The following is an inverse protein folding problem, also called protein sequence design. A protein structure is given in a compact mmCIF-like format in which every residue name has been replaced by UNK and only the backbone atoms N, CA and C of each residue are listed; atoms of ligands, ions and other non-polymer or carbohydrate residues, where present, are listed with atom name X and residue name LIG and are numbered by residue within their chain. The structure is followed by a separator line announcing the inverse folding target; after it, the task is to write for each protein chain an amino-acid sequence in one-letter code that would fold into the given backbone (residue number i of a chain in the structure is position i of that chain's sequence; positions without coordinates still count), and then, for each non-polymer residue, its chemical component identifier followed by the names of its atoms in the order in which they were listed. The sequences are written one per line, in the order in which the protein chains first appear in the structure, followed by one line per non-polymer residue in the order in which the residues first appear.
data_IF_219134418054
#
_entry.id   IF_219134418054
#
_cell.length_a   1.000
_cell.length_b   1.000
_cell.length_c   1.000
_cell.angle_alpha   90.00
_cell.angle_beta   90.00
_cell.angle_gamma   90.00
#
_symmetry.space_group_name_H-M   'P 1'
#
loop_
_entity.id
_entity.type
_entity.pdbx_description
1 polymer ?
#
# COMPACT_ATOMS: atom_id res chain seq x y z
N UNK A 1 32.20 31.68 -52.54
CA UNK A 1 32.54 30.84 -52.64
C UNK A 1 34.21 31.04 -51.91
N UNK A 2 33.81 30.15 -50.77
CA UNK A 2 34.43 29.38 -50.25
C UNK A 2 33.57 28.20 -49.45
N UNK A 3 33.80 26.70 -49.65
CA UNK A 3 32.90 25.94 -48.61
C UNK A 3 34.26 25.28 -48.13
N UNK A 4 33.77 25.02 -46.06
CA UNK A 4 33.99 23.81 -45.96
C UNK A 4 34.02 24.04 -44.09
N UNK A 5 32.60 23.35 -43.62
CA UNK A 5 32.85 22.39 -42.70
C UNK A 5 33.45 22.93 -41.24
N UNK A 6 32.58 23.38 -40.14
CA UNK A 6 32.79 22.47 -38.68
C UNK A 6 31.65 22.45 -37.85
N UNK A 7 30.96 21.28 -38.17
CA UNK A 7 30.04 20.63 -37.47
C UNK A 7 29.98 20.38 -35.91
N UNK A 8 29.24 20.79 -35.08
CA UNK A 8 29.80 20.39 -33.83
C UNK A 8 28.16 20.42 -32.72
N UNK A 9 27.18 19.17 -32.85
CA UNK A 9 25.83 19.06 -31.97
C UNK A 9 26.09 19.35 -30.65
N UNK A 10 25.24 20.41 -30.55
CA UNK A 10 25.01 20.28 -28.88
C UNK A 10 23.21 20.05 -28.48
N UNK A 11 22.92 19.30 -28.22
CA UNK A 11 22.42 19.18 -27.32
C UNK A 11 21.00 19.46 -26.87
N UNK A 12 19.91 18.75 -27.38
CA UNK A 12 18.38 18.38 -26.71
C UNK A 12 19.05 18.85 -25.21
N UNK A 13 18.55 20.28 -24.61
CA UNK A 13 17.82 20.52 -23.56
C UNK A 13 16.69 20.21 -23.34
N UNK A 14 15.72 19.30 -23.54
CA UNK A 14 14.87 19.03 -22.64
C UNK A 14 15.32 18.35 -21.15
N UNK A 15 14.73 19.73 -20.59
CA UNK A 15 14.57 19.65 -19.37
C UNK A 15 13.74 18.49 -19.10
N UNK A 16 14.28 16.67 -18.72
CA UNK A 16 13.38 15.70 -17.90
C UNK A 16 13.36 16.86 -16.68
N UNK A 17 12.11 16.92 -16.29
CA UNK A 17 11.91 17.64 -15.07
C UNK A 17 11.10 16.03 -14.64
N UNK A 18 12.18 15.36 -14.01
CA UNK A 18 12.27 14.08 -13.44
C UNK A 18 11.50 14.32 -12.23
N UNK A 19 10.43 13.89 -11.93
CA UNK A 19 9.13 13.88 -10.66
C UNK A 19 10.59 13.34 -9.57
N UNK A 20 11.04 14.20 -8.44
CA UNK A 20 11.84 13.98 -7.41
C UNK A 20 10.89 13.19 -6.36
N UNK A 21 10.75 11.91 -7.01
CA UNK A 21 10.30 10.90 -6.34
C UNK A 21 10.49 10.86 -4.58
N UNK A 22 9.57 11.57 -4.10
CA UNK A 22 10.01 11.59 -2.53
C UNK A 22 9.45 9.99 -2.03
N UNK A 23 10.78 9.79 -2.24
CA UNK A 23 10.92 8.37 -1.14
C UNK A 23 11.33 8.29 0.37
N UNK A 24 10.25 9.37 1.01
CA UNK A 24 9.93 9.48 2.05
C UNK A 24 9.88 8.20 3.17
N UNK A 25 10.81 8.00 3.64
CA UNK A 25 10.50 6.56 4.43
C UNK A 25 9.52 6.62 4.99
N UNK A 26 8.53 5.69 5.04
CA UNK A 26 7.57 5.19 5.71
C UNK A 26 7.90 5.71 7.17
N UNK A 27 6.73 6.17 7.95
CA UNK A 27 7.05 6.33 9.39
C UNK A 27 7.34 5.70 10.40
N UNK A 28 7.14 4.29 10.14
CA UNK A 28 7.48 3.35 11.06
C UNK A 28 9.03 3.20 10.58
N UNK A 29 9.74 3.43 9.54
CA UNK A 29 10.90 2.67 9.52
C UNK A 29 11.72 3.54 10.42
N UNK A 30 12.65 2.14 10.99
CA UNK A 30 13.36 2.66 12.48
C UNK A 30 12.69 2.77 13.85
N UNK A 31 11.33 2.47 13.22
CA UNK A 31 10.81 3.02 14.92
C UNK A 31 10.23 0.97 15.21
N UNK A 32 10.21 0.01 14.20
CA UNK A 32 9.46 -1.29 14.22
C UNK A 32 8.61 -1.18 13.24
N UNK A 33 7.36 -1.90 13.45
CA UNK A 33 6.25 -3.04 13.07
C UNK A 33 5.49 -1.26 12.55
N UNK A 34 4.56 -1.29 11.20
CA UNK A 34 3.86 -0.58 10.80
C UNK A 34 2.78 -0.70 11.47
N UNK A 35 1.98 0.51 11.80
CA UNK A 35 0.77 0.47 12.82
C UNK A 35 -0.75 0.01 12.15
N UNK A 36 -0.89 -1.54 12.16
CA UNK A 36 -1.60 -1.85 11.33
C UNK A 36 -3.14 -1.78 12.01
N UNK A 37 -3.47 -1.08 13.13
CA UNK A 37 -4.61 -0.64 13.58
C UNK A 37 -5.26 0.82 12.82
N UNK A 38 -4.14 1.67 12.35
CA UNK A 38 -4.92 2.61 11.89
C UNK A 38 -5.61 3.09 10.50
N UNK A 39 -5.36 1.34 10.03
CA UNK A 39 -5.68 0.93 8.50
C UNK A 39 -7.23 0.94 8.84
N UNK A 40 -7.71 1.93 8.18
CA UNK A 40 -9.17 2.13 8.19
C UNK A 40 -10.04 1.30 7.01
N UNK A 41 -9.51 1.62 5.68
CA UNK A 41 -10.07 1.17 4.66
C UNK A 41 -9.02 0.35 3.45
N UNK A 42 -9.56 -0.09 2.50
CA UNK A 42 -8.55 -1.27 1.90
C UNK A 42 -7.67 -0.37 0.83
N UNK A 43 -8.07 1.09 0.89
CA UNK A 43 -6.86 2.08 0.19
C UNK A 43 -5.70 2.07 1.18
N UNK A 44 -5.94 2.13 2.10
CA UNK A 44 -5.20 2.60 3.05
C UNK A 44 -4.26 1.06 3.44
N UNK A 45 -5.09 -0.19 3.70
CA UNK A 45 -4.24 -1.45 3.45
C UNK A 45 -3.38 -1.89 2.18
N UNK A 46 -3.78 -0.84 0.80
CA UNK A 46 -2.80 -1.60 -0.54
C UNK A 46 -1.67 -0.52 0.05
N UNK A 47 -2.13 0.49 0.16
CA UNK A 47 -0.68 1.97 0.46
C UNK A 47 0.41 1.08 1.67
N UNK A 48 -0.05 0.82 2.41
CA UNK A 48 0.80 0.51 3.58
C UNK A 48 1.22 -0.85 3.06
N UNK A 49 0.69 -1.79 2.26
CA UNK A 49 1.12 -2.91 1.39
C UNK A 49 2.45 -2.67 0.77
N UNK A 50 2.06 -1.32 -0.12
CA UNK A 50 2.89 -0.88 -1.03
C UNK A 50 3.93 -0.63 -0.28
N UNK A 51 4.18 -0.09 0.68
CA UNK A 51 5.29 0.64 1.31
C UNK A 51 6.32 -0.38 2.14
N UNK A 52 5.33 -1.44 2.82
CA UNK A 52 5.99 -2.45 3.37
C UNK A 52 7.07 -3.33 2.50
N UNK A 53 6.12 -3.08 1.08
CA UNK A 53 7.11 -4.46 0.08
C UNK A 53 8.15 -3.21 0.01
N UNK A 54 7.73 -1.90 -0.40
CA UNK A 54 8.99 -1.16 -0.66
C UNK A 54 10.69 -1.01 -0.08
N UNK A 55 9.91 -1.42 1.43
CA UNK A 55 10.77 -1.54 2.49
C UNK A 55 11.42 -2.73 2.91
N UNK A 56 11.15 -3.84 2.60
CA UNK A 56 11.56 -5.36 2.25
C UNK A 56 12.36 -5.52 1.09
N UNK A 57 12.69 -4.75 -0.22
CA UNK A 57 13.18 -4.79 -1.13
C UNK A 57 14.54 -3.84 -0.65
N UNK A 58 14.23 -2.63 -0.32
CA UNK A 58 15.81 -1.79 0.50
C UNK A 58 15.76 -2.63 1.47
N UNK A 59 15.22 -3.16 2.47
CA UNK A 59 16.39 -4.41 3.95
C UNK A 59 17.11 -5.48 2.69
N UNK A 60 16.55 -5.97 1.73
CA UNK A 60 17.09 -7.20 1.02
C UNK A 60 18.18 -6.85 0.47
N UNK A 61 18.69 -5.34 -0.54
CA UNK A 61 19.69 -4.88 -0.79
C UNK A 61 20.61 -4.58 0.13
N UNK A 62 20.25 -3.98 1.47
CA UNK A 62 20.83 -4.27 1.91
C UNK A 62 21.64 -5.35 2.65
N UNK A 63 20.91 -6.15 3.19
CA UNK A 63 21.78 -7.59 3.23
C UNK A 63 22.83 -7.74 2.30
N UNK A 64 22.23 -8.31 0.43
CA UNK A 64 22.92 -8.32 -0.15
C UNK A 64 24.76 -7.64 0.04
N UNK A 65 24.38 -5.82 0.35
CA UNK A 65 25.34 -5.30 0.34
C UNK A 65 26.31 -5.41 1.56
N UNK A 66 25.88 -5.91 2.77
CA UNK A 66 26.56 -6.67 4.11
C UNK A 66 27.10 -7.72 4.00
N UNK A 67 26.81 -8.49 3.67
CA UNK A 67 27.37 -9.44 3.16
C UNK A 67 28.21 -9.18 2.35
N UNK A 68 28.38 -8.75 1.36
CA UNK A 68 29.80 -8.52 0.24
C UNK A 68 31.01 -7.52 0.88
N UNK A 69 30.56 -6.70 2.12
CA UNK A 69 31.55 -5.87 2.92
C UNK A 69 32.04 -6.71 3.67
N UNK A 70 31.07 -7.66 4.48
CA UNK A 70 31.71 -8.94 5.49
C UNK A 70 32.89 -9.99 4.70
N UNK A 71 32.94 -10.19 3.61
CA UNK A 71 33.37 -11.06 2.77
C UNK A 71 34.77 -10.88 1.98
N UNK A 72 34.39 -9.46 2.14
CA UNK A 72 35.84 -7.96 1.48
C UNK A 72 36.74 -8.14 2.76
N UNK A 73 35.63 -7.88 4.04
CA UNK A 73 36.24 -7.19 5.44
C UNK A 73 37.47 -8.65 5.69
N UNK A 74 38.78 -8.01 5.89
CA UNK A 74 40.08 -8.54 6.42
C UNK A 74 40.22 -8.48 7.35
N UNK A 75 39.91 -7.58 8.44
CA UNK A 75 39.53 -7.63 9.92
C UNK A 75 38.38 -8.08 10.53
N UNK A 76 39.06 -8.96 11.66
CA UNK A 76 37.77 -9.56 12.31
C UNK A 76 36.69 -8.84 13.23
N UNK A 77 37.14 -8.18 13.53
CA UNK A 77 36.14 -7.11 14.43
C UNK A 77 35.10 -6.29 13.57
N UNK A 78 35.67 -5.63 12.47
CA UNK A 78 34.64 -5.08 11.11
C UNK A 78 33.74 -6.20 10.58
N UNK A 79 34.10 -7.85 10.14
CA UNK A 79 33.58 -9.02 9.87
C UNK A 79 32.31 -8.71 10.86
N UNK A 80 32.79 -9.01 12.49
CA UNK A 80 31.66 -8.83 13.27
C UNK A 80 30.54 -7.85 13.74
N UNK A 81 31.21 -6.61 13.78
CA UNK A 81 30.07 -5.88 12.76
C UNK A 81 28.67 -6.12 12.02
N UNK A 82 29.71 -6.26 11.17
CA UNK A 82 28.75 -6.27 9.84
C UNK A 82 27.95 -7.99 9.94
N UNK A 83 28.16 -8.34 11.08
CA UNK A 83 27.55 -9.53 10.93
C UNK A 83 26.24 -9.45 12.42
N UNK A 84 26.68 -8.75 13.20
CA UNK A 84 25.51 -8.07 13.96
C UNK A 84 24.59 -6.95 13.51
N UNK A 85 24.80 -6.18 12.32
CA UNK A 85 23.92 -5.90 11.66
C UNK A 85 23.35 -6.49 10.53
N UNK A 86 24.02 -7.39 10.18
CA UNK A 86 23.43 -8.23 9.54
C UNK A 86 22.31 -8.90 9.75
N UNK A 87 22.05 -9.49 11.34
CA UNK A 87 21.17 -9.96 12.11
C UNK A 87 20.05 -9.12 11.84
N UNK A 88 20.15 -8.15 12.36
CA UNK A 88 19.59 -6.88 12.84
C UNK A 88 18.47 -6.54 11.67
N UNK A 89 19.30 -7.04 10.57
CA UNK A 89 18.80 -6.45 8.70
C UNK A 89 17.19 -7.59 8.13
N UNK A 90 18.12 -9.05 9.39
CA UNK A 90 17.04 -9.95 8.73
C UNK A 90 15.91 -10.03 10.27
N UNK A 91 15.97 -9.98 10.91
CA UNK A 91 15.18 -9.36 12.18
C UNK A 91 14.30 -8.32 11.83
N UNK A 92 14.64 -7.40 10.83
CA UNK A 92 13.72 -6.20 10.62
C UNK A 92 12.76 -6.86 9.38
N UNK A 93 13.72 -7.48 8.59
CA UNK A 93 12.66 -8.33 7.22
C UNK A 93 11.70 -9.16 7.94
N UNK A 94 12.04 -9.93 8.85
CA UNK A 94 10.95 -11.53 9.42
C UNK A 94 9.56 -10.02 10.60
N UNK A 95 9.98 -9.18 10.84
CA UNK A 95 9.11 -7.94 10.99
C UNK A 95 7.93 -7.62 10.70
N UNK A 96 8.79 -7.38 9.00
CA UNK A 96 7.74 -6.79 7.92
C UNK A 96 6.88 -8.41 7.56
N UNK A 97 7.81 -9.55 7.09
CA UNK A 97 6.74 -10.25 6.64
C UNK A 97 5.34 -10.77 7.63
N UNK A 98 5.73 -10.62 8.82
CA UNK A 98 4.74 -10.69 10.04
C UNK A 98 3.63 -9.75 9.91
N UNK A 99 4.32 -8.54 9.48
CA UNK A 99 3.17 -7.18 9.68
C UNK A 99 2.53 -7.17 8.29
N UNK A 100 2.91 -7.57 7.16
CA UNK A 100 2.10 -8.45 5.34
C UNK A 100 1.22 -9.30 6.29
N UNK A 101 1.44 -9.98 6.82
CA UNK A 101 0.23 -11.10 7.48
C UNK A 101 -0.67 -10.48 7.83
N UNK A 102 -0.12 -10.00 8.78
CA UNK A 102 -1.54 -9.17 9.51
C UNK A 102 -2.47 -7.89 8.77
N UNK A 103 -1.86 -7.07 8.01
CA UNK A 103 -2.44 -6.46 6.89
C UNK A 103 -3.24 -7.07 6.36
N UNK A 104 -2.60 -8.35 5.33
CA UNK A 104 -4.09 -9.08 4.56
C UNK A 104 -5.00 -9.73 5.17
N UNK A 105 -4.86 -10.24 6.36
CA UNK A 105 -6.14 -10.84 7.29
C UNK A 105 -6.94 -9.33 7.68
N UNK A 106 -6.30 -8.22 7.85
CA UNK A 106 -7.19 -6.53 8.08
C UNK A 106 -7.80 -6.44 6.98
N UNK A 107 -7.13 -6.56 5.56
CA UNK A 107 -7.40 -6.29 4.18
C UNK A 107 -8.92 -6.90 4.04
N UNK A 108 -8.47 -8.41 3.85
CA UNK A 108 -9.71 -9.32 3.69
C UNK A 108 -10.88 -9.30 4.81
N UNK A 109 -10.38 -8.55 6.19
CA UNK A 109 -11.95 -8.65 6.97
C UNK A 109 -12.78 -7.28 6.19
N UNK A 110 -11.95 -6.16 5.75
CA UNK A 110 -12.34 -4.99 5.46
C UNK A 110 -13.23 -5.36 4.07
N UNK A 111 -12.50 -5.74 2.98
CA UNK A 111 -13.32 -6.20 1.83
C UNK A 111 -15.02 -6.97 2.16
N UNK A 112 -14.93 -8.30 3.14
CA UNK A 112 -16.07 -8.71 3.53
C UNK A 112 -16.89 -8.14 3.90
N UNK A 113 -16.71 -6.61 4.77
CA UNK A 113 -17.12 -5.78 5.23
C UNK A 113 -17.73 -4.95 4.22
N UNK A 114 -17.18 -4.57 3.43
CA UNK A 114 -17.40 -3.78 2.03
C UNK A 114 -18.53 -4.54 1.15
N UNK A 115 -17.87 -6.01 0.54
CA UNK A 115 -18.91 -6.80 0.35
C UNK A 115 -20.46 -6.65 1.11
N UNK A 116 -20.85 -7.10 2.25
CA UNK A 116 -21.98 -7.05 2.97
C UNK A 116 -22.54 -5.89 2.69
N UNK A 117 -21.86 -4.65 2.54
CA UNK A 117 -22.49 -3.29 2.71
C UNK A 117 -23.03 -2.95 1.48
N UNK A 118 -22.41 -3.81 0.48
CA UNK A 118 -22.83 -3.28 -1.03
C UNK A 118 -23.99 -4.46 -1.41
N UNK A 119 -24.17 -5.82 -0.68
CA UNK A 119 -25.24 -6.51 -0.71
C UNK A 119 -26.25 -5.89 0.37
N UNK A 120 -26.50 -5.41 1.00
CA UNK A 120 -27.59 -4.84 1.65
C UNK A 120 -28.27 -3.83 1.18
N UNK A 121 -27.64 -2.62 0.58
CA UNK A 121 -27.43 -1.72 -0.52
C UNK A 121 -28.57 -2.55 -1.58
N UNK A 122 -27.99 -3.46 -2.63
CA UNK A 122 -28.83 -4.03 -3.21
C UNK A 122 -30.15 -4.55 -2.93
N UNK A 123 -30.04 -5.73 -1.64
CA UNK A 123 -31.36 -6.13 -1.22
C UNK A 123 -32.31 -5.16 -1.47
N UNK A 124 -31.67 -3.96 -0.61
CA UNK A 124 -32.79 -2.70 -0.27
C UNK A 124 -33.10 -2.09 -2.12
N UNK A 125 -32.39 -2.14 -2.56
CA UNK A 125 -33.22 -1.44 -4.15
C UNK A 125 -34.10 -2.36 -4.21
N UNK A 126 -33.59 -3.78 -4.66
CA UNK A 126 -34.53 -4.74 -5.07
C UNK A 126 -35.81 -4.85 -4.53
N UNK A 127 -36.06 -5.02 -3.10
CA UNK A 127 -37.27 -5.02 -1.93
C UNK A 127 -38.05 -3.93 -2.09
N UNK A 128 -37.33 -2.72 -2.47
CA UNK A 128 -38.34 -1.14 -2.08
C UNK A 128 -38.98 -0.58 -3.05
N UNK A 129 -38.82 -0.98 -4.33
CA UNK A 129 -39.27 -0.20 -5.60
C UNK A 129 -40.86 -0.67 -6.12
N UNK A 130 -41.16 -2.41 -5.77
CA UNK A 130 -42.73 -3.00 -6.47
C UNK A 130 -43.53 -3.02 -5.29
N UNK A 131 -42.89 -3.69 -4.52
CA UNK A 131 -43.45 -5.03 -3.42
C UNK A 131 -43.52 -3.55 -2.57
N UNK A 132 -42.92 -2.67 -1.93
CA UNK A 132 -42.88 -1.83 -1.37
C UNK A 132 -44.47 -0.54 -1.54
N UNK A 133 -44.54 -0.14 -2.77
CA UNK A 133 -45.20 0.36 -3.44
C UNK A 133 -46.37 0.24 -3.32
N UNK A 134 -46.56 -1.24 -4.33
CA UNK A 134 -48.45 -2.60 -3.69
C UNK A 134 -48.63 -2.74 -2.36
N UNK A 135 -47.69 -2.84 -1.25
CA UNK A 135 -48.08 -2.41 0.06
C UNK A 135 -48.37 -1.14 0.58
N UNK A 136 -47.76 -0.25 0.48
CA UNK A 136 -48.36 1.23 -0.12
C UNK A 136 -49.66 1.32 -0.62
N UNK A 137 -49.65 1.58 -1.91
CA UNK A 137 -51.06 1.53 -2.18
C UNK A 137 -51.97 0.77 -1.87
N UNK A 138 -51.92 -0.30 -1.27
CA UNK A 138 -53.25 -1.77 -0.82
C UNK A 138 -53.57 -1.20 0.42
N UNK A 139 -52.81 -0.53 1.35
CA UNK A 139 -52.90 -0.24 2.72
C UNK A 139 -53.00 1.38 2.93
N UNK A 140 -52.55 2.12 1.83
CA UNK A 140 -52.56 3.62 2.17
C UNK A 140 -54.73 3.90 1.54
N UNK A 141 -55.05 3.50 0.93
CA UNK A 141 -56.89 3.06 0.80
C UNK A 141 -57.37 3.16 2.04
N UNK A 142 -56.81 2.47 3.47
CA UNK A 142 -57.33 1.88 4.51
C UNK A 142 -57.13 3.00 5.48
N UNK A 143 -56.60 3.93 5.85
CA UNK A 143 -56.28 5.23 7.02
C UNK A 143 -57.34 6.29 6.38
N UNK A 144 -57.72 6.58 5.46
CA UNK A 144 -58.24 7.87 5.36
C UNK A 144 -59.85 6.86 5.51
N UNK A 145 -60.35 5.62 5.62
CA UNK A 145 -61.35 5.31 5.43
C UNK A 145 -62.21 5.51 7.07
N UNK A 146 -60.98 5.91 7.87
CA UNK A 146 -61.34 5.62 9.45
C UNK A 146 -62.35 7.17 9.80
N UNK A 147 -62.23 8.05 8.63
CA UNK A 147 -62.49 8.99 9.29
C UNK A 147 -63.86 9.53 8.46
N UNK A 148 -64.50 8.60 7.68
CA UNK A 148 -65.78 8.48 7.45
C UNK A 148 -67.14 7.89 8.50
#
# INVERSE_FOLDING_TARGET
MNKSVLTLTIFSLTLIVAPFSSAKKPEWAGKGKPNIEEVASVSDAEALEGEIEQRQEEVDLLIEEKKKKAKQSGKAKDKRKLEEELESLEEEKEALEESQENLKEKKSGLEKQKDKKADQKRNELDKGSEQGQQKREEHSKKWWKFWE
#
